data_IF_241179161773
#
_entry.id   IF_241179161773
#
_cell.length_a   1.000
_cell.length_b   1.000
_cell.length_c   1.000
_cell.angle_alpha   90.00
_cell.angle_beta   90.00
_cell.angle_gamma   90.00
#
_symmetry.space_group_name_H-M   'P 1'
#
loop_
_entity.id
_entity.type
_entity.pdbx_description
1 polymer ?
#
# COMPACT_ATOMS: atom_id res chain seq x y z
N UNK A 1 14.67 8.09 -22.09
CA UNK A 1 13.83 6.68 -21.90
C UNK A 1 12.45 6.78 -20.96
N UNK A 2 11.06 7.13 -21.47
CA UNK A 2 9.77 7.21 -20.89
C UNK A 2 8.58 6.41 -22.33
N UNK A 3 9.42 6.65 -23.40
CA UNK A 3 8.72 6.55 -24.87
C UNK A 3 9.36 5.37 -25.89
N UNK A 4 10.04 4.44 -25.56
CA UNK A 4 10.89 3.74 -25.57
C UNK A 4 10.34 2.38 -26.40
N UNK A 5 8.70 2.39 -25.53
CA UNK A 5 8.08 1.22 -25.36
C UNK A 5 8.06 -0.27 -24.58
N UNK A 6 9.55 -0.63 -24.69
CA UNK A 6 9.96 -1.59 -23.82
C UNK A 6 10.55 -0.84 -22.66
N UNK A 7 10.11 -1.21 -21.44
CA UNK A 7 10.28 -0.69 -20.09
C UNK A 7 10.58 -2.07 -19.57
N UNK A 8 12.02 -1.68 -18.59
CA UNK A 8 12.22 -3.17 -17.33
C UNK A 8 10.97 -3.18 -16.69
N UNK A 9 11.09 -4.49 -15.63
CA UNK A 9 10.57 -4.57 -15.09
C UNK A 9 10.80 -4.45 -13.37
N UNK A 10 10.13 -3.89 -12.69
CA UNK A 10 10.60 -3.54 -11.59
C UNK A 10 9.74 -4.63 -10.03
N UNK A 11 10.19 -5.47 -10.10
CA UNK A 11 9.39 -6.32 -8.95
C UNK A 11 8.53 -7.26 -9.83
N UNK A 12 8.51 -7.18 -11.05
CA UNK A 12 7.34 -7.79 -11.76
C UNK A 12 5.89 -7.32 -12.30
N UNK A 13 6.29 -5.53 -12.00
CA UNK A 13 5.31 -5.16 -12.56
C UNK A 13 6.25 -4.21 -13.68
N UNK A 14 5.99 -3.73 -14.94
CA UNK A 14 6.35 -3.14 -16.11
C UNK A 14 6.82 -2.07 -15.31
N UNK A 15 7.60 -1.62 -15.66
CA UNK A 15 8.68 0.27 -15.09
C UNK A 15 7.16 0.86 -15.05
N UNK A 16 6.14 1.29 -14.35
CA UNK A 16 4.88 2.02 -13.98
C UNK A 16 5.25 2.97 -12.54
N UNK A 17 4.92 4.58 -13.10
CA UNK A 17 4.70 4.73 -11.87
C UNK A 17 3.23 5.41 -11.68
N UNK A 18 3.25 4.29 -10.08
CA UNK A 18 2.05 4.25 -9.68
C UNK A 18 1.61 5.68 -8.55
N UNK A 19 0.82 6.50 -8.81
CA UNK A 19 0.51 7.75 -7.89
C UNK A 19 -0.78 7.28 -7.44
N UNK A 20 -1.21 7.82 -5.94
CA UNK A 20 -2.57 7.83 -4.99
C UNK A 20 -2.65 9.31 -4.48
N UNK A 21 -3.86 10.24 -5.18
CA UNK A 21 -4.30 10.89 -4.53
C UNK A 21 -6.13 10.96 -4.00
N UNK A 22 -6.65 12.07 -3.51
CA UNK A 22 -7.62 12.48 -3.14
C UNK A 22 -9.51 12.05 -4.54
N UNK A 23 -10.34 12.07 -4.48
CA UNK A 23 -11.23 12.21 -5.84
C UNK A 23 -11.49 13.56 -6.11
N UNK A 24 -11.83 14.69 -4.64
CA UNK A 24 -11.43 15.91 -4.53
C UNK A 24 -10.38 16.54 -5.25
N UNK A 25 -9.46 16.16 -4.98
CA UNK A 25 -8.09 16.87 -5.49
C UNK A 25 -8.12 16.45 -6.92
N UNK A 26 -8.29 15.35 -7.18
CA UNK A 26 -8.77 15.36 -8.87
C UNK A 26 -9.89 15.99 -9.39
N UNK A 27 -10.79 16.37 -8.93
CA UNK A 27 -12.50 16.17 -9.59
C UNK A 27 -11.85 18.19 -9.72
N UNK A 28 -11.33 18.78 -8.45
CA UNK A 28 -10.82 20.25 -8.54
C UNK A 28 -9.36 20.59 -9.44
N UNK A 29 -8.80 19.32 -9.98
CA UNK A 29 -7.57 19.88 -10.96
C UNK A 29 -6.33 20.56 -10.11
N UNK A 30 -6.68 20.27 -8.76
CA UNK A 30 -5.72 20.98 -7.72
C UNK A 30 -5.33 20.18 -6.93
N UNK A 31 -3.86 20.52 -6.44
CA UNK A 31 -3.50 19.44 -4.80
C UNK A 31 -2.70 18.92 -5.60
N UNK A 32 -1.65 17.93 -4.48
CA UNK A 32 -0.76 16.39 -5.04
C UNK A 32 -1.51 15.40 -4.69
N UNK A 33 -0.37 14.60 -6.29
CA UNK A 33 -0.38 13.00 -6.33
C UNK A 33 1.00 12.49 -5.47
N UNK A 34 0.52 11.73 -4.87
CA UNK A 34 2.31 10.79 -3.68
C UNK A 34 1.86 9.71 -5.21
N UNK A 35 3.36 9.60 -5.17
CA UNK A 35 3.98 8.46 -6.24
C UNK A 35 4.20 7.29 -4.94
N UNK A 36 4.45 5.96 -5.54
CA UNK A 36 4.87 4.90 -4.67
C UNK A 36 5.99 5.00 -4.36
N UNK A 37 6.88 5.74 -4.50
CA UNK A 37 8.47 5.98 -4.16
C UNK A 37 8.30 7.28 -3.41
N UNK A 38 7.27 7.70 -2.87
CA UNK A 38 7.08 8.52 -1.62
C UNK A 38 7.53 10.26 -2.47
N UNK A 39 7.56 10.57 -3.80
CA UNK A 39 7.58 11.97 -4.16
C UNK A 39 6.02 12.60 -4.59
N UNK A 40 6.11 13.81 -4.34
CA UNK A 40 4.82 14.51 -4.38
C UNK A 40 5.20 15.32 -6.06
N UNK A 41 3.85 15.08 -6.67
CA UNK A 41 3.84 15.47 -7.81
C UNK A 41 2.06 16.21 -7.93
N UNK A 42 2.02 17.83 -8.57
CA UNK A 42 0.92 18.47 -8.42
C UNK A 42 -0.11 17.84 -9.48
N UNK A 43 -1.09 17.88 -9.04
CA UNK A 43 -1.99 17.28 -9.65
C UNK A 43 -2.20 17.66 -11.65
N UNK A 44 -1.63 18.75 -12.26
CA UNK A 44 -1.13 18.58 -14.00
C UNK A 44 -0.19 18.03 -13.85
N UNK A 45 0.59 17.70 -13.09
CA UNK A 45 1.38 16.81 -13.91
C UNK A 45 1.12 15.52 -13.27
N UNK A 46 0.49 15.00 -12.74
CA UNK A 46 -0.58 13.71 -12.90
C UNK A 46 -1.21 13.49 -13.83
N UNK A 47 -2.26 14.36 -13.82
CA UNK A 47 -3.05 14.74 -15.54
C UNK A 47 -2.56 14.33 -16.56
N UNK A 48 -0.83 15.24 -16.73
CA UNK A 48 -0.26 14.83 -18.02
C UNK A 48 0.58 13.31 -18.35
N UNK A 49 0.89 13.32 -17.25
CA UNK A 49 1.59 11.70 -16.69
C UNK A 49 -0.17 10.25 -17.39
N UNK A 50 -0.89 10.63 -16.76
CA UNK A 50 -2.41 9.84 -16.73
C UNK A 50 -2.56 9.83 -18.26
N UNK A 51 -2.17 10.98 -19.13
CA UNK A 51 -2.61 11.05 -20.54
C UNK A 51 -2.21 9.63 -21.48
N UNK A 52 -0.74 9.47 -20.94
CA UNK A 52 -0.52 8.21 -21.90
C UNK A 52 0.22 7.14 -20.85
N UNK A 53 -0.84 6.69 -19.97
CA UNK A 53 -0.89 6.04 -18.83
C UNK A 53 -2.06 4.49 -19.09
N UNK A 54 -1.71 3.55 -18.96
CA UNK A 54 -2.59 2.31 -18.60
C UNK A 54 -3.49 2.56 -17.26
N UNK A 55 -4.58 3.39 -17.43
CA UNK A 55 -5.73 3.17 -16.43
C UNK A 55 -5.72 2.30 -15.30
N UNK A 56 -5.57 1.88 -14.18
CA UNK A 56 -6.09 1.21 -13.22
C UNK A 56 -6.80 1.85 -12.33
N UNK A 57 -8.08 1.26 -12.26
CA UNK A 57 -8.90 1.64 -11.03
C UNK A 57 -8.76 0.89 -9.93
N UNK A 58 -8.39 1.56 -8.50
CA UNK A 58 -8.63 0.61 -7.45
C UNK A 58 -10.19 1.29 -7.04
N UNK A 59 -11.12 0.41 -6.84
CA UNK A 59 -12.22 0.79 -5.57
C UNK A 59 -11.74 0.16 -4.81
N UNK A 60 -12.03 0.96 -3.03
CA UNK A 60 -12.06 0.39 -1.90
C UNK A 60 -13.53 1.07 -0.87
N UNK A 61 -14.01 -0.05 -0.34
CA UNK A 61 -15.00 0.23 0.65
C UNK A 61 -14.44 0.93 1.94
N UNK A 62 -15.02 1.58 2.81
CA UNK A 62 -13.95 2.02 4.37
C UNK A 62 -12.45 1.80 4.24
N UNK A 63 -11.38 2.06 3.14
CA UNK A 63 -10.30 1.30 3.11
C UNK A 63 -10.19 0.11 2.46
N UNK A 64 -10.96 -0.97 2.36
CA UNK A 64 -10.84 -2.54 1.85
C UNK A 64 -11.11 -1.78 0.86
N UNK A 65 -9.91 -2.38 -0.25
CA UNK A 65 -10.13 -3.29 -1.52
C UNK A 65 -11.32 -4.11 -1.53
N UNK A 66 -12.06 -3.90 -2.67
CA UNK A 66 -12.65 -4.75 -3.38
C UNK A 66 -12.26 -6.35 -3.33
N UNK A 67 -12.65 -7.55 -2.64
CA UNK A 67 -11.53 -8.22 -2.91
C UNK A 67 -10.60 -8.55 -4.54
N UNK A 68 -9.60 -9.22 -3.93
CA UNK A 68 -8.91 -9.90 -5.46
C UNK A 68 -7.97 -10.92 -5.02
N UNK A 69 -8.24 -11.94 -4.79
CA UNK A 69 -7.46 -13.73 -5.23
C UNK A 69 -6.92 -14.11 -6.10
N UNK A 70 -5.72 -15.05 -5.28
CA UNK A 70 -4.76 -15.58 -6.53
C UNK A 70 -3.88 -16.94 -6.15
N UNK A 71 -3.73 -17.87 -6.89
CA UNK A 71 -3.37 -19.38 -6.35
C UNK A 71 -1.75 -18.90 -6.52
N UNK A 72 -0.66 -18.31 -7.18
CA UNK A 72 0.38 -18.04 -6.95
C UNK A 72 0.63 -17.40 -6.32
N UNK A 73 1.84 -17.82 -5.23
CA UNK A 73 2.44 -17.44 -3.90
C UNK A 73 2.83 -15.46 -4.15
N UNK A 74 3.39 -15.37 -5.63
CA UNK A 74 3.72 -13.92 -5.98
C UNK A 74 2.05 -13.24 -6.10
N UNK A 75 2.53 -11.98 -5.66
CA UNK A 75 1.20 -11.04 -5.58
C UNK A 75 0.69 -10.83 -7.33
N UNK A 76 -0.38 -10.92 -7.92
CA UNK A 76 -0.76 -10.37 -9.00
C UNK A 76 -0.29 -8.39 -9.04
N UNK A 77 -0.23 -7.96 -10.40
CA UNK A 77 -0.26 -6.19 -10.80
C UNK A 77 -1.14 -5.89 -10.08
N UNK A 78 -2.42 -6.18 -9.83
CA UNK A 78 -3.67 -6.30 -9.22
C UNK A 78 -3.24 -5.81 -7.83
N UNK A 79 -3.34 -6.48 -7.16
CA UNK A 79 -2.93 -6.80 -5.48
C UNK A 79 -1.89 -6.07 -5.18
N UNK A 80 -0.80 -5.16 -6.34
CA UNK A 80 0.30 -4.42 -6.20
C UNK A 80 -0.28 -3.10 -6.12
N UNK A 81 -0.92 -2.63 -7.49
CA UNK A 81 -1.59 -1.53 -6.89
C UNK A 81 -2.15 -0.93 -5.84
N UNK A 82 -3.10 -1.91 -5.53
CA UNK A 82 -4.22 -1.66 -4.13
C UNK A 82 -3.30 -1.61 -2.94
N UNK A 83 -2.12 -2.65 -3.09
CA UNK A 83 -1.29 -2.53 -1.38
C UNK A 83 -0.40 -0.58 -1.85
N UNK A 84 -0.24 -0.32 -2.46
CA UNK A 84 0.24 1.31 -3.03
C UNK A 84 -0.37 2.24 -2.89
N UNK A 85 -1.43 1.80 -3.29
CA UNK A 85 -2.69 3.00 -3.19
C UNK A 85 -2.96 2.48 -1.34
N UNK A 86 -3.30 1.24 -0.23
CA UNK A 86 -3.58 1.30 0.43
C UNK A 86 -2.35 1.35 2.01
N UNK A 87 -1.45 0.77 1.41
CA UNK A 87 -0.37 0.67 2.37
C UNK A 87 0.54 1.77 2.34
N UNK A 88 0.88 2.46 1.56
CA UNK A 88 1.72 3.44 0.62
C UNK A 88 3.47 2.74 0.46
N UNK A 89 3.53 2.11 1.86
CA UNK A 89 5.07 1.82 2.30
C UNK A 89 4.95 1.12 3.44
N UNK A 90 6.47 1.29 4.14
CA UNK A 90 6.37 0.79 5.47
C UNK A 90 7.19 1.75 6.08
N UNK A 91 8.22 1.79 6.48
CA UNK A 91 9.19 3.07 7.11
C UNK A 91 9.32 3.91 5.80
N UNK A 92 9.37 3.24 5.01
CA UNK A 92 10.23 3.44 3.62
C UNK A 92 9.59 3.28 2.94
N UNK A 93 8.99 4.73 1.50
CA UNK A 93 8.21 4.17 0.33
C UNK A 93 8.37 3.25 -0.54
N UNK A 94 6.48 2.90 -0.77
CA UNK A 94 6.15 1.35 -1.35
C UNK A 94 7.30 0.78 -2.31
N UNK A 95 8.32 1.62 -2.94
CA UNK A 95 8.86 0.88 -4.13
C UNK A 95 10.27 0.33 -3.55
N UNK A 96 9.55 0.35 -1.88
CA UNK A 96 11.15 -0.18 -1.58
C UNK A 96 10.65 -1.26 -0.94
N UNK A 97 9.68 -1.69 -0.46
CA UNK A 97 8.35 -2.50 0.16
C UNK A 97 8.44 -3.90 -0.69
N UNK A 98 8.92 -5.25 -0.21
CA UNK A 98 8.47 -6.37 -0.94
C UNK A 98 6.86 -6.74 0.02
N UNK A 99 5.91 -7.77 -0.62
CA UNK A 99 4.79 -7.77 -0.06
C UNK A 99 4.75 -9.21 0.69
N UNK A 100 4.80 -8.80 1.81
CA UNK A 100 4.38 -10.01 3.06
C UNK A 100 2.73 -10.05 3.06
N UNK A 101 2.93 -11.81 3.18
CA UNK A 101 1.57 -12.60 4.04
C UNK A 101 1.35 -12.16 5.33
N UNK A 102 0.31 -12.13 5.54
CA UNK A 102 0.27 -11.77 7.20
C UNK A 102 0.35 -13.44 7.72
N UNK A 103 -0.61 -14.40 7.05
CA UNK A 103 -0.58 -15.89 6.98
C UNK A 103 0.31 -16.59 5.99
N UNK A 104 1.41 -17.24 6.56
CA UNK A 104 2.54 -17.67 5.81
C UNK A 104 1.67 -18.26 4.23
N UNK A 105 2.68 -18.18 3.46
CA UNK A 105 1.93 -18.64 2.21
C UNK A 105 1.52 -20.33 2.22
N UNK A 106 2.96 -20.57 3.13
CA UNK A 106 3.17 -22.24 3.38
C UNK A 106 1.87 -22.65 3.79
N UNK A 107 1.35 -22.27 4.56
CA UNK A 107 0.30 -22.89 5.17
C UNK A 107 -1.69 -22.01 4.71
N UNK A 108 -1.43 -20.67 3.70
CA UNK A 108 -2.89 -20.35 3.60
C UNK A 108 -2.87 -21.08 1.77
N UNK A 109 -1.67 -20.96 1.14
CA UNK A 109 -1.76 -21.60 -0.11
C UNK A 109 -2.55 -20.80 -1.17
N UNK A 110 -2.79 -19.30 -0.55
CA UNK A 110 -3.26 -17.98 -1.50
C UNK A 110 -2.74 -17.01 -1.00
N UNK A 111 -3.28 -16.34 -1.84
CA UNK A 111 -2.36 -14.65 -1.99
C UNK A 111 -3.56 -14.22 -1.98
N UNK A 112 -4.04 -13.56 -0.76
CA UNK A 112 -5.67 -12.78 -1.20
C UNK A 112 -5.32 -11.31 -0.18
N UNK A 113 -5.81 -10.56 -0.88
CA UNK A 113 -5.34 -9.05 -0.59
C UNK A 113 -5.43 -8.60 1.08
N UNK A 114 -6.52 -9.30 1.85
CA UNK A 114 -6.94 -9.04 3.07
C UNK A 114 -5.73 -9.75 3.73
N UNK A 115 -4.97 -10.73 3.39
CA UNK A 115 -4.06 -11.55 3.91
C UNK A 115 -2.46 -10.55 3.59
N UNK A 116 -2.19 -9.59 3.01
CA UNK A 116 -1.29 -8.69 2.32
C UNK A 116 -0.94 -7.73 2.56
N UNK A 117 0.39 -7.12 3.10
CA UNK A 117 0.57 -5.70 3.13
C UNK A 117 1.97 -5.60 3.11
N UNK A 118 2.51 -4.51 2.69
CA UNK A 118 4.42 -3.80 2.40
C UNK A 118 4.99 -3.79 3.61
N UNK A 119 6.18 -4.63 3.40
CA UNK A 119 7.07 -4.76 4.48
C UNK A 119 8.40 -4.18 3.51
N UNK A 120 9.13 -3.53 3.76
CA UNK A 120 10.51 -3.20 3.49
C UNK A 120 11.52 -4.54 3.92
N UNK A 121 12.63 -4.55 3.22
CA UNK A 121 13.34 -6.14 3.07
C UNK A 121 13.67 -5.89 4.16
N UNK A 122 14.36 -4.71 5.34
CA UNK A 122 14.66 -4.95 6.66
C UNK A 122 13.66 -5.36 7.55
N UNK A 123 12.39 -4.73 7.50
CA UNK A 123 11.67 -4.88 8.26
C UNK A 123 10.89 -6.40 8.09
N UNK A 124 10.60 -7.28 6.77
CA UNK A 124 10.54 -8.23 6.87
C UNK A 124 11.37 -9.41 7.30
N UNK A 125 12.16 -9.24 7.12
CA UNK A 125 13.23 -9.68 7.98
C UNK A 125 13.20 -10.01 9.47
N UNK A 126 12.41 -8.92 10.10
CA UNK A 126 12.53 -9.10 11.39
C UNK A 126 10.95 -9.83 11.44
N UNK A 127 10.29 -10.73 11.00
CA UNK A 127 9.27 -11.35 10.92
C UNK A 127 10.07 -13.17 10.55
N UNK A 128 10.11 -13.44 12.00
CA UNK A 128 11.19 -14.55 11.90
C UNK A 128 10.32 -15.38 13.15
N UNK A 129 10.30 -16.69 13.63
CA UNK A 129 9.94 -17.66 14.84
C UNK A 129 10.24 -16.48 16.12
N UNK A 130 9.41 -16.92 16.78
CA UNK A 130 9.65 -16.41 18.17
C UNK A 130 10.49 -14.16 18.31
N UNK A 131 10.48 -13.57 16.47
CA UNK A 131 10.22 -12.08 16.43
C UNK A 131 8.97 -11.45 16.29
N UNK A 132 8.92 -10.51 15.20
CA UNK A 132 8.24 -10.04 15.16
C UNK A 132 6.75 -10.65 14.61
N UNK A 133 5.78 -10.45 14.58
CA UNK A 133 4.63 -10.83 14.07
C UNK A 133 3.86 -9.91 13.45
N UNK A 134 3.14 -9.94 12.22
CA UNK A 134 1.87 -9.27 11.49
C UNK A 134 0.20 -9.93 11.78
N UNK A 135 -0.53 -8.83 12.22
CA UNK A 135 -2.33 -8.74 12.23
C UNK A 135 -2.62 -8.12 11.41
N UNK A 136 -3.69 -8.41 10.73
CA UNK A 136 -4.63 -7.64 10.12
C UNK A 136 -6.31 -7.63 10.58
N UNK A 137 -6.92 -6.40 10.76
CA UNK A 137 -7.50 -5.64 11.29
C UNK A 137 -8.70 -5.79 10.14
N UNK A 138 -10.37 -6.68 10.62
CA UNK A 138 -11.17 -6.20 9.68
C UNK A 138 -11.59 -4.65 8.93
N UNK A 139 -10.95 -3.28 9.80
CA UNK A 139 -10.63 -2.58 8.78
C UNK A 139 -9.27 -2.19 8.12
N UNK A 140 -8.97 -3.31 7.77
CA UNK A 140 -7.68 -3.25 7.10
C UNK A 140 -6.49 -2.82 7.42
N UNK A 141 -6.25 -2.46 8.29
CA UNK A 141 -5.01 -2.18 9.07
C UNK A 141 -4.24 -2.87 9.21
N UNK A 142 -3.07 -2.91 8.68
CA UNK A 142 -1.97 -4.50 9.48
C UNK A 142 -1.52 -3.52 10.90
N UNK A 143 -1.11 -4.17 11.77
CA UNK A 143 -0.85 -4.12 13.26
C UNK A 143 0.88 -4.86 12.92
N UNK A 144 1.61 -4.52 13.41
CA UNK A 144 3.47 -5.31 13.85
C UNK A 144 3.09 -4.88 15.08
N UNK A 145 3.19 -6.42 15.88
CA UNK A 145 3.51 -7.02 17.40
C UNK A 145 4.92 -7.17 17.52
N UNK A 146 5.49 -6.73 18.21
CA UNK A 146 6.37 -7.36 19.09
C UNK A 146 7.11 -7.98 20.05
N UNK A 147 7.86 -8.67 19.54
CA UNK A 147 8.40 -10.13 20.94
C UNK A 147 8.34 -9.38 22.04
N UNK A 148 7.80 -9.99 23.30
CA UNK A 148 7.78 -9.83 24.19
C UNK A 148 8.20 -8.41 25.18
N UNK A 149 10.28 -9.14 24.96
CA UNK A 149 11.12 -8.55 25.57
C UNK A 149 11.06 -6.98 24.86
N UNK A 150 10.49 -6.51 23.62
CA UNK A 150 10.18 -5.35 22.82
C UNK A 150 9.34 -4.75 23.07
N UNK A 151 8.07 -5.40 23.39
CA UNK A 151 6.74 -4.94 23.73
C UNK A 151 7.00 -3.63 24.97
N UNK A 152 6.90 -2.12 24.78
CA UNK A 152 6.76 -1.14 25.47
C UNK A 152 5.62 -0.23 25.43
N UNK A 153 4.70 -0.87 24.53
CA UNK A 153 3.41 -0.19 24.68
C UNK A 153 3.34 0.65 23.13
N UNK A 154 4.72 0.87 22.27
CA UNK A 154 4.62 1.86 21.08
C UNK A 154 3.45 1.42 20.35
N UNK A 155 3.61 2.04 19.23
CA UNK A 155 2.04 2.19 18.47
C UNK A 155 2.12 1.18 17.51
N UNK A 156 1.59 0.05 17.05
CA UNK A 156 1.39 -0.92 16.43
C UNK A 156 0.93 -1.21 15.00
N UNK A 157 0.59 0.31 14.16
CA UNK A 157 -0.12 0.18 13.43
C UNK A 157 1.22 1.32 12.71
N UNK A 158 0.98 1.13 11.32
CA UNK A 158 1.84 2.39 10.25
C UNK A 158 0.55 3.90 10.14
N UNK A 159 0.74 4.83 10.81
CA UNK A 159 0.11 6.26 10.17
C UNK A 159 1.05 6.79 9.48
N UNK A 160 2.47 6.88 9.02
CA UNK A 160 3.65 7.91 8.32
C UNK A 160 3.34 8.06 7.48
N UNK A 161 2.32 7.41 6.17
CA UNK A 161 1.63 7.23 5.02
C UNK A 161 0.07 7.68 5.04
N UNK A 162 0.21 8.08 6.26
CA UNK A 162 -1.54 8.66 6.38
C UNK A 162 -1.75 9.48 7.31
N UNK A 163 -0.78 10.68 7.75
CA UNK A 163 -0.87 11.70 8.41
C UNK A 163 -2.07 12.22 8.92
N UNK A 164 -3.10 12.13 7.99
CA UNK A 164 -4.53 12.48 8.10
C UNK A 164 -5.44 12.19 8.65
N UNK A 165 -4.81 10.44 9.09
CA UNK A 165 -5.62 10.10 9.99
C UNK A 165 -5.34 10.25 11.80
N UNK A 166 -4.25 11.14 11.45
CA UNK A 166 -4.02 11.69 12.96
C UNK A 166 -4.41 12.60 13.14
N UNK A 167 -5.23 13.41 12.44
CA UNK A 167 -5.46 14.77 12.13
C UNK A 167 -7.75 14.48 12.51
N UNK A 168 -7.95 13.36 11.92
CA UNK A 168 -9.27 13.34 11.81
C UNK A 168 -10.04 13.40 13.51
N UNK A 169 -10.88 13.81 13.46
CA UNK A 169 -11.42 13.51 15.02
C UNK A 169 -12.70 12.76 14.62
N UNK A 170 -12.79 11.61 15.19
CA UNK A 170 -14.54 10.65 15.03
C UNK A 170 -15.40 11.52 15.29
N UNK A 171 -15.45 12.13 15.60
CA UNK A 171 -16.96 13.11 15.47
C UNK A 171 -17.56 13.10 13.92
N UNK A 172 -16.50 13.49 12.52
CA UNK A 172 -16.40 13.69 11.79
C UNK A 172 -17.66 12.79 10.75
N UNK A 173 -17.75 11.70 11.39
CA UNK A 173 -17.79 10.48 10.81
C UNK A 173 -19.60 10.68 11.06
N UNK A 174 -19.94 11.13 12.04
CA UNK A 174 -21.96 11.48 12.15
C UNK A 174 -22.11 11.88 11.44
N UNK A 175 -21.53 12.10 10.23
CA UNK A 175 -22.27 13.65 9.50
C UNK A 175 -22.63 13.09 8.25
N UNK A 176 -22.11 12.10 7.13
CA UNK A 176 -22.19 11.57 6.13
C UNK A 176 -22.65 10.04 5.68
#
# INVERSE_FOLDING_TARGET
MLASGELGQHNGLPASIIVSTTLTELEAAAGHGLTGGGTRLPISDVIRLARHAHHYLAIFDQGQPVALYHTKRLASPGQRIVLYAKDRGCTVGGYYCEIHHITDYATCHTTNIDNLTLACGTHHRLLQPHGWTTRKHPNGTTEWIPPPHLDKGQPRTNTYHHPNKLLHNPDDDETA
#
